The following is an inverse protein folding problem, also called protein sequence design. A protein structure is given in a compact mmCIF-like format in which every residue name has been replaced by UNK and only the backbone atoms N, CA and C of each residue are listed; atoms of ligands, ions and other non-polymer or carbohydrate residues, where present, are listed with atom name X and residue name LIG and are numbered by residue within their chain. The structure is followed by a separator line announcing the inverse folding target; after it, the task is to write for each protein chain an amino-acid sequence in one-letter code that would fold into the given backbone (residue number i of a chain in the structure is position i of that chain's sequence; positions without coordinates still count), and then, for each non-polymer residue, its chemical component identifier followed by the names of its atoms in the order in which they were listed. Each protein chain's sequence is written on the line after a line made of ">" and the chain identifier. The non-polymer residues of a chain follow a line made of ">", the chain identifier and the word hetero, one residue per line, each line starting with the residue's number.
data_IF_455135917316
#
_entry.id   IF_455135917316
#
_cell.length_a   1.000
_cell.length_b   1.000
_cell.length_c   1.000
_cell.angle_alpha   90.00
_cell.angle_beta   90.00
_cell.angle_gamma   90.00
#
_symmetry.space_group_name_H-M   'P 1'
#
loop_
_entity.id
_entity.type
_entity.pdbx_description
1 polymer ?
#
# COMPACT_ATOMS: atom_id res chain seq x y z
N UNK A 1 -107.46 15.73 -64.79
CA UNK A 1 -106.18 16.62 -65.08
C UNK A 1 -105.73 16.87 -63.77
N UNK A 2 -106.38 17.84 -62.95
CA UNK A 2 -106.08 18.58 -61.76
C UNK A 2 -105.30 17.60 -60.51
N UNK A 3 -105.76 16.56 -60.39
CA UNK A 3 -105.40 15.98 -59.40
C UNK A 3 -104.44 15.40 -59.65
N UNK A 4 -104.01 14.78 -60.76
CA UNK A 4 -102.62 14.24 -60.99
C UNK A 4 -101.41 15.46 -61.09
N UNK A 5 -101.60 16.59 -61.38
CA UNK A 5 -100.63 17.67 -61.65
C UNK A 5 -100.46 18.15 -60.30
N UNK A 6 -100.93 17.90 -59.06
CA UNK A 6 -101.26 17.85 -57.61
C UNK A 6 -100.19 16.55 -57.04
N UNK A 7 -100.20 15.87 -57.04
CA UNK A 7 -99.69 14.65 -56.71
C UNK A 7 -97.96 14.85 -57.39
N UNK A 8 -98.18 14.68 -58.58
CA UNK A 8 -96.75 14.78 -59.38
C UNK A 8 -95.59 15.91 -58.69
N UNK A 9 -96.56 17.41 -58.49
CA UNK A 9 -95.67 18.17 -57.74
C UNK A 9 -95.54 17.71 -56.44
N UNK A 10 -96.40 17.23 -55.13
CA UNK A 10 -96.05 16.80 -54.18
C UNK A 10 -95.01 15.98 -54.16
N UNK A 11 -95.09 14.59 -55.41
CA UNK A 11 -93.45 13.86 -55.47
C UNK A 11 -92.64 14.42 -55.95
N UNK A 12 -92.35 15.57 -56.70
CA UNK A 12 -91.08 16.22 -56.97
C UNK A 12 -90.47 16.93 -56.05
N UNK A 13 -91.68 17.91 -55.08
CA UNK A 13 -90.98 18.59 -54.03
C UNK A 13 -90.41 17.58 -52.63
N UNK A 14 -91.13 16.33 -52.60
CA UNK A 14 -90.45 15.03 -51.85
C UNK A 14 -89.30 14.69 -52.73
N UNK A 15 -89.34 14.43 -53.53
CA UNK A 15 -87.42 14.04 -54.21
C UNK A 15 -86.62 14.68 -53.99
N UNK A 16 -87.08 16.36 -54.59
CA UNK A 16 -85.93 17.40 -54.00
C UNK A 16 -85.50 17.26 -52.79
N UNK A 17 -86.34 17.30 -51.95
CA UNK A 17 -86.31 17.94 -50.14
C UNK A 17 -85.61 15.85 -50.09
N UNK A 18 -85.89 14.85 -50.44
CA UNK A 18 -85.09 14.09 -50.04
C UNK A 18 -84.01 13.77 -50.58
N UNK A 19 -83.66 14.59 -51.74
CA UNK A 19 -82.07 14.22 -52.44
C UNK A 19 -81.20 15.61 -51.63
N UNK A 20 -81.97 16.49 -51.03
CA UNK A 20 -81.44 17.71 -50.05
C UNK A 20 -81.14 16.95 -48.44
N UNK A 21 -81.58 15.84 -48.28
CA UNK A 21 -81.55 15.42 -46.78
C UNK A 21 -80.61 14.16 -46.86
N UNK A 22 -80.60 13.83 -48.36
CA UNK A 22 -79.43 12.44 -48.44
C UNK A 22 -77.68 13.35 -48.53
N UNK A 23 -77.87 14.35 -49.01
CA UNK A 23 -76.63 15.17 -49.36
C UNK A 23 -76.04 15.74 -47.70
N UNK A 24 -76.31 15.14 -46.79
CA UNK A 24 -75.82 15.58 -45.08
C UNK A 24 -74.27 14.78 -45.30
N UNK A 25 -73.25 15.53 -46.20
CA UNK A 25 -71.78 15.10 -46.07
C UNK A 25 -71.10 15.88 -44.92
N UNK A 26 -70.98 14.86 -43.97
CA UNK A 26 -70.00 15.16 -42.61
C UNK A 26 -68.79 15.96 -43.07
N UNK A 27 -68.51 17.28 -43.22
CA UNK A 27 -67.25 17.90 -43.52
C UNK A 27 -66.37 17.21 -42.87
N UNK A 28 -65.03 16.61 -42.68
CA UNK A 28 -64.17 16.84 -41.51
C UNK A 28 -63.83 17.83 -40.85
N UNK A 29 -63.94 18.25 -39.71
CA UNK A 29 -64.03 19.82 -39.12
C UNK A 29 -62.35 20.20 -39.28
N UNK A 30 -61.49 19.65 -40.06
CA UNK A 30 -60.19 19.65 -40.05
C UNK A 30 -59.69 21.02 -40.61
N UNK A 31 -58.76 21.73 -40.17
CA UNK A 31 -58.66 23.36 -40.94
C UNK A 31 -57.02 23.02 -41.43
N UNK A 32 -57.25 22.61 -42.97
CA UNK A 32 -56.24 23.01 -43.68
C UNK A 32 -55.26 24.35 -44.42
N UNK A 33 -54.01 24.85 -44.39
CA UNK A 33 -53.82 25.75 -44.50
C UNK A 33 -52.61 25.36 -45.48
N UNK A 34 -52.79 25.54 -46.55
CA UNK A 34 -51.79 24.98 -47.71
C UNK A 34 -51.71 23.61 -48.16
N UNK A 35 -52.44 23.00 -47.36
CA UNK A 35 -52.78 21.74 -47.64
C UNK A 35 -54.06 21.47 -47.77
N UNK A 36 -54.39 20.21 -49.02
CA UNK A 36 -56.06 19.31 -48.79
C UNK A 36 -56.31 17.94 -48.04
N UNK A 37 -55.13 17.79 -47.27
CA UNK A 37 -55.35 16.07 -46.89
C UNK A 37 -54.31 16.69 -45.10
N UNK A 38 -55.21 17.46 -44.27
CA UNK A 38 -54.43 17.68 -43.54
C UNK A 38 -54.25 16.27 -42.40
N UNK A 39 -53.60 16.64 -41.58
CA UNK A 39 -52.78 15.27 -40.59
C UNK A 39 -53.31 15.46 -39.19
N UNK A 40 -54.16 16.45 -39.09
CA UNK A 40 -54.41 17.02 -37.49
C UNK A 40 -55.91 17.80 -37.64
N UNK A 41 -56.40 18.08 -36.46
CA UNK A 41 -57.45 19.23 -36.31
C UNK A 41 -57.24 20.43 -36.74
N UNK A 42 -55.55 21.17 -37.09
CA UNK A 42 -54.99 21.74 -37.51
C UNK A 42 -53.80 21.50 -38.42
N UNK A 43 -53.73 21.80 -39.73
CA UNK A 43 -52.16 21.33 -40.18
C UNK A 43 -51.84 22.65 -41.06
N UNK A 44 -50.86 23.30 -41.06
CA UNK A 44 -50.31 24.44 -41.58
C UNK A 44 -49.16 23.53 -42.66
N UNK A 45 -49.51 23.55 -43.68
CA UNK A 45 -48.70 23.07 -44.68
C UNK A 45 -47.51 24.11 -45.44
N UNK A 46 -46.45 24.84 -45.21
CA UNK A 46 -45.51 25.66 -45.79
C UNK A 46 -44.05 24.98 -46.06
N UNK A 47 -43.22 25.83 -46.84
CA UNK A 47 -42.26 25.50 -47.29
C UNK A 47 -41.12 26.57 -46.84
N UNK A 48 -41.62 27.95 -46.85
CA UNK A 48 -41.11 29.09 -46.54
C UNK A 48 -41.79 30.14 -45.29
N UNK A 49 -42.81 29.45 -44.79
CA UNK A 49 -43.87 30.49 -43.89
C UNK A 49 -43.97 29.56 -42.74
N UNK A 50 -44.17 30.04 -41.59
CA UNK A 50 -44.02 29.39 -40.22
C UNK A 50 -45.09 29.89 -40.12
N UNK A 51 -46.25 29.01 -38.64
CA UNK A 51 -47.16 29.61 -37.39
C UNK A 51 -46.53 30.40 -36.66
N UNK A 52 -46.79 31.43 -36.20
CA UNK A 52 -46.69 32.84 -35.22
C UNK A 52 -47.27 32.57 -34.00
N UNK A 53 -46.62 31.89 -32.92
CA UNK A 53 -47.59 31.84 -31.78
C UNK A 53 -48.19 33.57 -31.27
N UNK A 54 -49.05 33.48 -30.97
CA UNK A 54 -49.16 34.84 -29.52
C UNK A 54 -47.80 35.39 -28.78
N UNK A 55 -47.12 36.38 -29.46
CA UNK A 55 -45.92 37.10 -28.90
C UNK A 55 -46.34 38.12 -27.73
N UNK A 56 -46.01 37.04 -26.33
CA UNK A 56 -46.51 37.35 -24.90
C UNK A 56 -45.29 38.01 -24.63
N UNK A 57 -45.42 39.37 -23.27
CA UNK A 57 -43.89 39.58 -22.63
C UNK A 57 -44.41 38.66 -21.39
N UNK A 58 -44.01 37.28 -20.45
CA UNK A 58 -44.32 37.10 -19.32
C UNK A 58 -43.71 37.40 -18.19
N UNK A 59 -44.12 37.61 -17.10
CA UNK A 59 -42.96 38.34 -16.04
C UNK A 59 -42.38 37.21 -15.22
N UNK A 60 -43.17 36.47 -15.20
CA UNK A 60 -42.27 34.62 -14.50
C UNK A 60 -42.99 33.90 -14.89
N UNK A 61 -42.26 32.52 -14.33
CA UNK A 61 -43.21 30.66 -15.04
C UNK A 61 -43.89 30.48 -14.10
N UNK A 62 -44.54 31.32 -12.94
CA UNK A 62 -45.55 30.71 -12.39
C UNK A 62 -46.80 31.70 -12.48
N UNK A 63 -46.74 32.85 -12.55
CA UNK A 63 -47.71 33.39 -13.18
C UNK A 63 -48.58 33.36 -14.56
N UNK A 64 -49.95 32.91 -14.75
CA UNK A 64 -50.37 32.76 -15.97
C UNK A 64 -50.73 33.80 -16.57
N UNK A 65 -51.14 34.88 -15.89
CA UNK A 65 -50.72 36.65 -16.57
C UNK A 65 -49.75 36.76 -17.71
N UNK A 66 -49.95 37.83 -18.70
CA UNK A 66 -50.86 38.32 -19.17
C UNK A 66 -52.11 37.46 -19.91
N UNK A 67 -51.88 36.37 -19.90
CA UNK A 67 -52.48 34.69 -20.87
C UNK A 67 -53.99 34.96 -20.41
N UNK A 68 -54.85 34.85 -20.77
CA UNK A 68 -56.15 34.21 -20.45
C UNK A 68 -56.94 33.50 -20.98
N UNK A 69 -57.42 32.50 -20.32
CA UNK A 69 -59.07 31.78 -20.94
C UNK A 69 -59.72 32.85 -21.67
N UNK A 70 -60.25 32.68 -23.15
CA UNK A 70 -60.81 33.84 -23.16
C UNK A 70 -62.27 33.50 -22.86
N UNK A 71 -62.53 32.25 -22.67
CA UNK A 71 -64.44 31.41 -22.14
C UNK A 71 -64.26 32.29 -20.41
N UNK A 72 -63.46 32.17 -19.90
CA UNK A 72 -63.37 32.36 -18.15
C UNK A 72 -62.88 33.57 -18.10
N UNK A 73 -62.07 34.68 -18.86
CA UNK A 73 -60.87 35.65 -18.33
C UNK A 73 -60.17 35.14 -17.07
N UNK A 74 -60.15 33.66 -16.66
CA UNK A 74 -59.06 33.15 -16.04
C UNK A 74 -58.35 32.72 -16.64
N UNK A 75 -57.43 31.90 -15.74
CA UNK A 75 -55.90 31.06 -16.22
C UNK A 75 -56.18 30.43 -17.23
N UNK A 76 -55.50 30.38 -18.34
CA UNK A 76 -55.08 29.73 -19.60
C UNK A 76 -55.17 27.49 -19.28
N UNK A 77 -55.77 27.52 -20.23
CA UNK A 77 -56.03 26.06 -20.04
C UNK A 77 -55.03 24.97 -20.28
N UNK A 78 -54.39 23.73 -19.82
CA UNK A 78 -53.46 23.40 -19.89
C UNK A 78 -52.90 22.86 -21.25
N UNK A 79 -51.57 23.06 -21.85
CA UNK A 79 -51.17 23.28 -23.60
C UNK A 79 -51.70 24.58 -24.08
N UNK A 80 -51.77 25.72 -23.58
CA UNK A 80 -52.37 26.80 -24.24
C UNK A 80 -50.55 27.06 -24.61
N UNK A 81 -50.70 27.79 -26.10
CA UNK A 81 -48.91 27.79 -26.25
C UNK A 81 -48.87 29.01 -26.70
N UNK A 82 -47.65 29.87 -26.16
CA UNK A 82 -46.96 31.32 -26.60
C UNK A 82 -45.48 30.97 -26.90
N UNK A 83 -45.37 32.50 -27.52
CA UNK A 83 -43.66 32.38 -27.43
C UNK A 83 -43.65 33.76 -26.67
N UNK A 84 -42.47 33.69 -25.72
CA UNK A 84 -42.31 34.54 -24.73
C UNK A 84 -41.01 35.49 -25.21
N UNK A 85 -41.42 36.68 -25.31
CA UNK A 85 -40.20 37.55 -25.88
C UNK A 85 -40.01 38.61 -24.56
N UNK A 86 -39.79 37.92 -23.19
CA UNK A 86 -39.04 38.62 -22.08
C UNK A 86 -38.25 37.73 -21.48
N UNK A 87 -37.03 38.61 -20.71
CA UNK A 87 -36.45 38.08 -20.04
C UNK A 87 -36.44 38.57 -18.78
N UNK A 88 -37.40 37.25 -18.00
CA UNK A 88 -37.78 38.47 -16.27
C UNK A 88 -37.92 37.12 -15.31
N UNK A 89 -38.68 37.76 -13.93
CA UNK A 89 -38.32 36.60 -12.81
C UNK A 89 -37.24 36.30 -12.13
N UNK A 90 -37.08 36.13 -11.05
CA UNK A 90 -36.06 35.41 -9.70
C UNK A 90 -35.32 34.37 -10.04
N UNK A 91 -34.19 33.92 -9.53
CA UNK A 91 -33.35 32.86 -9.57
C UNK A 91 -35.09 31.78 -8.93
N UNK A 92 -34.88 30.53 -10.17
CA UNK A 92 -36.34 29.73 -9.56
C UNK A 92 -37.43 29.83 -10.75
N UNK A 93 -37.93 31.17 -10.88
CA UNK A 93 -39.00 31.35 -11.52
C UNK A 93 -38.59 31.85 -13.17
N UNK A 94 -37.54 32.53 -13.40
CA UNK A 94 -36.96 33.34 -14.41
C UNK A 94 -37.55 32.28 -15.85
N UNK A 95 -38.26 33.33 -16.57
CA UNK A 95 -38.50 33.54 -17.91
C UNK A 95 -37.10 33.89 -19.25
N UNK A 96 -37.01 33.29 -20.27
CA UNK A 96 -36.90 34.21 -21.34
C UNK A 96 -36.99 33.52 -23.00
N UNK A 97 -36.64 34.54 -23.30
CA UNK A 97 -37.58 34.78 -24.55
C UNK A 97 -37.36 33.23 -25.93
N UNK A 98 -38.59 32.58 -25.46
CA UNK A 98 -39.01 31.22 -26.85
C UNK A 98 -40.26 30.56 -26.26
N UNK A 99 -40.46 29.47 -26.70
CA UNK A 99 -41.99 28.84 -26.69
C UNK A 99 -42.23 28.19 -25.36
N UNK A 100 -43.35 28.42 -24.88
CA UNK A 100 -43.80 28.20 -23.69
C UNK A 100 -45.49 27.91 -23.66
N UNK A 101 -45.58 26.79 -22.58
CA UNK A 101 -46.74 26.37 -23.08
C UNK A 101 -47.52 26.40 -21.47
N UNK A 102 -48.52 26.29 -21.34
CA UNK A 102 -49.57 26.56 -19.62
C UNK A 102 -49.33 24.99 -19.53
N UNK A 103 -48.22 24.65 -18.13
CA UNK A 103 -48.78 23.23 -17.47
C UNK A 103 -49.92 22.95 -16.39
N UNK A 104 -50.53 24.26 -16.42
CA UNK A 104 -51.95 24.13 -15.08
C UNK A 104 -51.78 24.40 -14.22
N UNK A 105 -50.03 24.77 -13.89
CA UNK A 105 -49.94 25.51 -12.94
C UNK A 105 -48.71 26.58 -13.07
N UNK A 106 -47.83 26.66 -14.00
CA UNK A 106 -46.77 27.29 -14.74
C UNK A 106 -46.48 27.35 -16.14
N UNK A 107 -45.57 28.12 -16.74
CA UNK A 107 -45.21 28.43 -17.83
C UNK A 107 -44.13 27.27 -18.16
N UNK A 108 -44.02 26.16 -18.74
CA UNK A 108 -43.13 25.28 -18.76
C UNK A 108 -42.70 25.66 -20.36
N UNK A 109 -41.40 25.77 -20.22
CA UNK A 109 -40.35 26.25 -21.63
C UNK A 109 -40.39 25.16 -22.94
N UNK A 110 -40.67 25.35 -23.68
CA UNK A 110 -39.86 23.89 -24.97
C UNK A 110 -38.88 23.66 -24.59
N UNK A 111 -38.18 22.40 -24.53
CA UNK A 111 -36.61 22.43 -24.46
C UNK A 111 -35.57 22.79 -25.64
N UNK A 112 -35.15 23.57 -25.14
CA UNK A 112 -33.94 24.25 -26.59
C UNK A 112 -32.92 23.20 -27.15
N UNK A 113 -33.10 21.70 -26.42
CA UNK A 113 -32.01 20.76 -26.99
C UNK A 113 -30.65 20.99 -26.59
N UNK A 114 -30.34 21.85 -25.10
CA UNK A 114 -29.10 22.26 -24.50
C UNK A 114 -28.86 21.02 -23.17
N UNK A 115 -29.85 20.96 -23.09
CA UNK A 115 -29.87 19.84 -21.53
C UNK A 115 -29.16 18.28 -21.49
N UNK A 116 -28.57 17.94 -20.60
CA UNK A 116 -28.07 16.65 -20.82
C UNK A 116 -29.21 15.51 -20.51
N UNK A 117 -29.14 14.88 -21.71
CA UNK A 117 -30.40 13.85 -21.56
C UNK A 117 -29.83 12.45 -20.52
N UNK A 118 -31.03 11.84 -20.36
CA UNK A 118 -30.49 9.97 -18.81
C UNK A 118 -29.90 9.45 -20.25
N UNK A 119 -30.05 9.30 -21.72
CA UNK A 119 -29.45 8.61 -22.22
C UNK A 119 -28.40 9.26 -22.97
N UNK A 120 -27.70 10.27 -22.86
CA UNK A 120 -26.97 10.68 -22.62
C UNK A 120 -26.99 11.91 -24.13
N UNK A 121 -25.53 12.48 -24.36
CA UNK A 121 -25.92 13.63 -25.63
C UNK A 121 -24.55 13.07 -26.51
N UNK A 122 -24.96 13.11 -27.80
CA UNK A 122 -23.55 12.77 -29.04
C UNK A 122 -23.26 14.17 -29.45
N UNK A 123 -22.18 14.26 -29.96
CA UNK A 123 -21.51 14.85 -30.84
C UNK A 123 -20.92 16.42 -30.01
N UNK A 124 -20.78 15.95 -28.68
CA UNK A 124 -20.22 16.90 -27.60
C UNK A 124 -18.60 17.60 -27.91
N UNK A 125 -18.47 18.96 -28.00
CA UNK A 125 -16.80 19.48 -28.59
C UNK A 125 -16.60 20.05 -27.16
N UNK A 126 -15.18 19.67 -26.92
CA UNK A 126 -14.54 20.31 -25.26
C UNK A 126 -14.11 21.47 -25.54
N UNK A 127 -14.32 22.13 -24.14
CA UNK A 127 -14.83 23.47 -23.40
C UNK A 127 -16.08 23.86 -24.03
N UNK A 128 -16.82 23.75 -24.60
CA UNK A 128 -18.24 24.03 -24.89
C UNK A 128 -19.16 23.16 -23.99
N UNK A 129 -19.52 22.35 -24.66
CA UNK A 129 -20.40 20.90 -23.79
C UNK A 129 -19.56 20.25 -22.64
N UNK A 130 -19.78 20.53 -21.17
CA UNK A 130 -19.46 20.19 -20.19
C UNK A 130 -20.85 19.48 -19.35
N UNK A 131 -20.72 18.63 -17.99
CA UNK A 131 -21.75 18.16 -17.24
C UNK A 131 -21.17 18.99 -16.31
N UNK A 132 -21.82 20.35 -15.48
CA UNK A 132 -21.34 21.03 -15.00
C UNK A 132 -21.88 22.42 -14.30
N UNK A 133 -21.40 23.30 -13.85
CA UNK A 133 -22.19 24.95 -13.57
C UNK A 133 -20.79 25.93 -14.51
N UNK A 134 -21.21 27.08 -14.38
CA UNK A 134 -20.54 28.35 -15.51
C UNK A 134 -20.14 29.14 -14.30
N UNK A 135 -20.72 28.78 -12.94
CA UNK A 135 -20.62 30.02 -11.70
C UNK A 135 -19.32 29.40 -10.49
N UNK A 136 -18.94 29.83 -9.52
CA UNK A 136 -18.69 29.38 -8.53
C UNK A 136 -18.91 28.54 -7.48
N UNK A 137 -19.99 27.87 -7.96
CA UNK A 137 -20.79 26.71 -7.50
C UNK A 137 -20.70 25.85 -7.37
N UNK A 138 -20.17 24.63 -6.56
CA UNK A 138 -19.59 22.94 -7.31
C UNK A 138 -20.83 22.48 -7.69
N UNK A 139 -20.73 21.54 -8.30
CA UNK A 139 -21.52 20.28 -8.98
C UNK A 139 -21.84 19.29 -8.03
N UNK A 140 -23.24 19.46 -7.67
CA UNK A 140 -23.73 17.98 -6.47
C UNK A 140 -24.54 16.89 -7.59
N UNK A 141 -24.04 15.80 -7.26
CA UNK A 141 -24.90 14.67 -7.46
C UNK A 141 -25.70 13.81 -6.30
N UNK A 142 -26.74 13.86 -6.63
CA UNK A 142 -27.90 13.64 -5.40
C UNK A 142 -28.52 12.52 -6.01
N UNK A 143 -29.15 11.32 -5.24
CA UNK A 143 -29.86 10.58 -5.38
C UNK A 143 -31.36 10.88 -4.25
N UNK A 144 -32.33 10.45 -4.57
CA UNK A 144 -33.46 10.36 -3.74
C UNK A 144 -33.49 11.78 -3.00
N UNK A 145 -33.32 12.89 -3.20
CA UNK A 145 -33.07 13.99 -2.89
C UNK A 145 -31.78 14.32 -1.53
N UNK A 146 -30.93 13.17 -1.44
CA UNK A 146 -29.71 12.78 -0.76
C UNK A 146 -28.78 13.01 -1.66
N UNK A 147 -27.58 14.31 -1.00
CA UNK A 147 -26.28 14.26 -1.46
C UNK A 147 -25.01 13.55 -1.32
N UNK A 148 -24.93 12.73 -2.54
CA UNK A 148 -24.33 11.67 -2.48
C UNK A 148 -22.60 12.45 -2.85
N UNK A 149 -22.13 13.00 -3.75
CA UNK A 149 -20.73 13.40 -4.51
C UNK A 149 -21.16 15.09 -4.43
N UNK A 150 -19.94 16.00 -4.17
CA UNK A 150 -19.64 16.96 -4.72
C UNK A 150 -18.39 17.29 -5.24
N UNK A 151 -18.13 18.05 -6.54
CA UNK A 151 -17.14 18.63 -6.91
C UNK A 151 -16.81 19.64 -6.49
N UNK A 152 -16.27 20.22 -5.46
CA UNK A 152 -15.93 21.33 -5.01
C UNK A 152 -15.44 22.45 -5.02
N UNK A 153 -16.01 24.05 -5.65
CA UNK A 153 -15.21 24.76 -6.03
C UNK A 153 -14.82 25.23 -5.05
N UNK A 154 -14.91 25.80 -3.58
CA UNK A 154 -14.29 26.16 -2.49
C UNK A 154 -12.89 25.53 -1.78
N UNK A 155 -13.07 24.38 -2.40
CA UNK A 155 -12.02 23.05 -2.12
C UNK A 155 -10.96 23.45 -3.56
N UNK A 156 -11.06 24.11 -4.54
CA UNK A 156 -10.49 24.07 -6.04
C UNK A 156 -10.52 22.75 -6.44
N UNK A 157 -11.76 22.12 -6.94
CA UNK A 157 -11.99 21.22 -7.62
C UNK A 157 -12.46 19.71 -6.46
N UNK A 158 -12.07 20.03 -5.33
CA UNK A 158 -11.97 18.45 -4.79
C UNK A 158 -13.32 17.33 -4.82
N UNK A 159 -13.06 16.27 -5.13
CA UNK A 159 -14.58 15.40 -5.18
C UNK A 159 -14.42 15.20 -3.81
N UNK A 160 -15.39 15.29 -3.32
CA UNK A 160 -16.06 15.05 -2.16
C UNK A 160 -17.09 14.16 -2.14
N UNK A 161 -16.93 12.85 -0.88
CA UNK A 161 -18.61 11.99 -0.75
C UNK A 161 -18.87 12.91 0.44
N UNK A 162 -20.17 12.48 0.17
CA UNK A 162 -20.80 13.58 2.13
C UNK A 162 -20.78 12.23 2.50
N UNK A 163 -20.75 11.08 2.85
CA UNK A 163 -20.42 9.81 3.61
C UNK A 163 -18.55 9.67 4.36
N UNK A 164 -18.17 9.34 4.94
CA UNK A 164 -17.07 8.69 5.54
C UNK A 164 -17.02 7.48 4.98
N UNK A 165 -18.02 6.73 4.88
CA UNK A 165 -18.21 5.15 4.17
C UNK A 165 -17.55 4.25 5.76
N UNK A 166 -17.71 3.24 5.41
CA UNK A 166 -17.68 2.09 6.65
C UNK A 166 -16.54 1.45 6.49
N UNK A 167 -15.67 0.31 6.85
CA UNK A 167 -15.54 -1.05 6.39
C UNK A 167 -16.06 -1.67 5.70
N UNK A 168 -17.36 -2.00 5.97
CA UNK A 168 -18.66 -2.56 5.08
C UNK A 168 -19.31 -1.93 3.34
N UNK A 169 -18.87 -0.70 4.35
CA UNK A 169 -19.39 0.24 3.01
C UNK A 169 -18.39 1.27 2.94
N UNK A 170 -17.51 0.96 2.62
CA UNK A 170 -17.05 1.62 1.49
C UNK A 170 -16.91 3.78 0.96
N UNK A 171 -16.98 4.63 0.92
CA UNK A 171 -16.51 5.60 0.44
C UNK A 171 -16.77 5.57 -1.35
N UNK A 172 -15.91 5.16 -1.83
CA UNK A 172 -15.79 4.39 -3.15
C UNK A 172 -15.97 3.14 -2.96
N UNK A 173 -16.16 2.07 -3.96
CA UNK A 173 -16.54 0.57 -3.90
C UNK A 173 -16.60 0.63 -5.42
N UNK A 174 -16.67 -0.82 -5.73
CA UNK A 174 -17.19 -1.80 -6.68
C UNK A 174 -18.45 -1.94 -6.94
N UNK A 175 -19.50 -1.47 -7.65
CA UNK A 175 -20.56 -1.69 -7.62
C UNK A 175 -21.24 -3.46 -7.66
N UNK A 176 -19.87 -4.30 -8.03
CA UNK A 176 -19.95 -5.92 -7.93
C UNK A 176 -19.49 -6.36 -6.41
N UNK A 177 -18.60 -5.58 -6.16
CA UNK A 177 -18.01 -6.02 -4.48
C UNK A 177 -17.58 -4.47 -3.70
N UNK A 178 -18.84 -4.05 -3.22
CA UNK A 178 -19.52 -3.22 -2.89
C UNK A 178 -19.23 -2.99 -1.10
N UNK A 179 -17.71 -4.39 -0.43
CA UNK A 179 -17.13 -4.37 0.73
C UNK A 179 -15.95 -3.97 0.68
N UNK A 180 -15.30 -3.90 -0.60
CA UNK A 180 -13.88 -3.89 -0.97
C UNK A 180 -13.84 -2.17 -1.93
N UNK A 181 -12.93 -1.22 -1.39
CA UNK A 181 -12.83 -0.01 -1.49
C UNK A 181 -12.25 0.78 -0.14
N UNK A 182 -12.45 2.13 -0.63
CA UNK A 182 -11.50 3.25 0.19
C UNK A 182 -12.97 4.33 1.05
N UNK A 183 -11.74 4.69 2.25
CA UNK A 183 -13.25 5.26 3.24
C UNK A 183 -12.84 6.01 4.36
N UNK A 184 -13.21 6.59 4.83
CA UNK A 184 -12.70 7.19 6.28
C UNK A 184 -13.04 7.07 7.87
N UNK A 185 -12.25 6.51 8.47
CA UNK A 185 -12.85 5.96 9.64
C UNK A 185 -12.99 7.02 10.72
N UNK A 186 -12.21 7.93 10.78
CA UNK A 186 -12.48 9.01 11.54
C UNK A 186 -11.58 10.50 10.84
N UNK A 187 -12.01 11.63 11.64
CA UNK A 187 -11.32 12.76 11.04
C UNK A 187 -9.75 12.63 10.80
N UNK A 188 -9.55 13.42 9.63
CA UNK A 188 -7.71 12.93 9.11
C UNK A 188 -7.70 11.55 8.86
N UNK A 189 -8.61 10.45 8.58
CA UNK A 189 -7.81 9.05 8.80
C UNK A 189 -8.23 8.60 7.71
N UNK A 190 -7.49 7.73 6.80
CA UNK A 190 -7.76 7.21 5.39
C UNK A 190 -7.63 5.75 5.28
N UNK A 191 -8.83 5.07 5.58
CA UNK A 191 -8.73 3.29 5.72
C UNK A 191 -9.14 2.88 4.16
N UNK A 192 -8.64 1.66 3.87
CA UNK A 192 -8.72 0.27 2.60
C UNK A 192 -9.24 -0.96 3.26
N UNK A 193 -10.35 -1.54 2.63
CA UNK A 193 -11.06 -2.24 3.42
C UNK A 193 -10.96 -3.42 1.66
N UNK A 194 -10.93 -4.73 2.68
CA UNK A 194 -11.66 -5.74 1.50
C UNK A 194 -12.10 -6.85 2.13
N UNK A 195 -13.52 -7.28 1.92
CA UNK A 195 -14.18 -8.59 2.34
C UNK A 195 -14.94 -7.57 3.66
N UNK A 196 -15.24 -6.60 3.41
CA UNK A 196 -15.73 -6.09 4.65
C UNK A 196 -14.74 -5.20 6.02
N UNK A 197 -13.72 -5.54 5.93
CA UNK A 197 -12.80 -5.44 7.05
C UNK A 197 -11.33 -4.58 6.83
N UNK A 198 -11.36 -3.49 7.73
CA UNK A 198 -10.16 -3.04 7.34
C UNK A 198 -9.11 -3.32 7.28
N UNK A 199 -8.06 -3.31 6.27
CA UNK A 199 -7.11 -3.77 6.51
C UNK A 199 -5.84 -3.30 6.23
N UNK A 200 -5.90 -2.13 6.22
CA UNK A 200 -4.53 -0.72 5.79
C UNK A 200 -5.15 0.66 6.74
N UNK A 201 -5.02 1.46 7.76
CA UNK A 201 -5.27 2.79 8.06
C UNK A 201 -3.88 2.92 7.64
N UNK A 202 -4.19 5.24 7.71
CA UNK A 202 -3.06 5.94 7.90
C UNK A 202 -4.08 6.57 8.90
N UNK A 203 -3.36 6.69 9.96
CA UNK A 203 -4.07 7.22 11.17
C UNK A 203 -3.76 9.14 10.92
N UNK A 204 -3.94 10.00 11.86
CA UNK A 204 -3.78 11.54 12.19
C UNK A 204 -2.74 11.46 12.10
N UNK A 205 -2.13 11.16 12.75
CA UNK A 205 -0.94 11.34 13.19
C UNK A 205 0.32 10.74 11.88
N UNK A 206 -0.53 10.56 10.83
CA UNK A 206 0.46 9.88 9.86
C UNK A 206 1.23 8.48 9.63
N UNK A 207 0.72 7.57 11.06
CA UNK A 207 0.83 6.67 10.92
C UNK A 207 0.37 5.23 10.11
N UNK A 208 1.13 4.43 9.70
CA UNK A 208 0.59 3.40 8.77
C UNK A 208 0.29 2.55 9.48
N UNK A 209 -0.82 1.48 9.46
CA UNK A 209 -1.36 0.16 10.15
C UNK A 209 -1.41 -0.68 9.15
N UNK A 210 -1.41 -1.82 8.84
CA UNK A 210 -1.83 -3.09 8.48
C UNK A 210 -1.75 -4.17 9.07
N UNK A 211 -3.11 -4.63 8.97
CA UNK A 211 -4.05 -5.82 10.31
C UNK A 211 -4.31 -4.70 11.81
N UNK A 212 -4.25 -3.82 11.41
CA UNK A 212 -4.42 -2.90 13.24
C UNK A 212 -4.48 -1.49 12.71
N UNK A 213 -5.88 -0.94 13.47
CA UNK A 213 -6.34 0.27 13.46
C UNK A 213 -5.97 1.08 14.33
N UNK A 214 -4.98 0.78 15.21
CA UNK A 214 -4.07 1.19 16.11
C UNK A 214 -2.10 1.29 16.15
N UNK A 215 -2.18 1.75 15.33
CA UNK A 215 -0.32 2.04 15.12
C UNK A 215 0.24 2.42 15.97
N UNK A 216 0.86 2.01 16.66
CA UNK A 216 2.12 2.58 17.10
C UNK A 216 3.06 3.07 16.97
N UNK A 217 3.66 3.15 16.06
CA UNK A 217 4.88 2.98 14.94
C UNK A 217 4.57 3.69 14.08
N UNK A 218 5.29 4.36 13.03
CA UNK A 218 5.20 5.30 11.80
C UNK A 218 4.83 3.77 10.60
N UNK A 219 5.74 2.66 10.97
CA UNK A 219 4.35 1.83 9.76
C UNK A 219 4.63 0.56 11.26
N UNK A 220 3.21 0.25 11.16
CA UNK A 220 2.73 -1.50 12.45
C UNK A 220 2.13 -2.13 11.25
N UNK A 221 2.71 -3.20 11.29
CA UNK A 221 2.08 -4.33 10.35
C UNK A 221 1.60 -5.69 11.81
N UNK A 222 0.70 -5.70 11.73
CA UNK A 222 0.15 -7.00 12.80
C UNK A 222 0.09 -8.32 11.48
N UNK A 223 0.30 -9.32 12.13
CA UNK A 223 -0.17 -10.59 11.71
C UNK A 223 -0.01 -11.65 12.82
N UNK A 224 -1.49 -12.05 13.44
CA UNK A 224 -1.44 -12.83 14.29
C UNK A 224 -1.74 -14.34 13.87
N UNK A 225 -1.51 -14.90 12.93
CA UNK A 225 -2.06 -15.94 12.58
C UNK A 225 -0.55 -16.69 12.88
N UNK A 226 -0.82 -18.37 13.45
CA UNK A 226 0.39 -18.95 13.82
C UNK A 226 1.24 -19.69 12.14
N UNK A 227 2.22 -19.71 12.32
CA UNK A 227 3.20 -19.90 11.28
C UNK A 227 3.42 -18.96 10.03
N UNK A 228 3.14 -18.36 10.45
CA UNK A 228 2.78 -16.97 9.20
C UNK A 228 3.80 -15.64 9.43
N UNK A 229 4.41 -15.38 8.86
CA UNK A 229 5.30 -13.86 9.04
C UNK A 229 4.84 -12.69 8.49
N UNK A 230 5.40 -11.79 9.21
CA UNK A 230 4.57 -10.14 9.46
C UNK A 230 4.64 -9.53 8.18
N UNK A 231 6.30 -10.00 7.62
CA UNK A 231 6.74 -9.36 6.12
C UNK A 231 7.29 -10.08 5.58
N UNK A 232 7.14 -10.32 3.98
CA UNK A 232 7.86 -11.19 3.33
C UNK A 232 8.98 -10.17 2.27
N UNK A 233 10.16 -10.34 2.04
CA UNK A 233 11.26 -9.54 1.63
C UNK A 233 11.56 -10.81 0.72
N UNK A 234 11.16 -10.39 -0.48
CA UNK A 234 11.68 -11.48 -2.16
C UNK A 234 12.63 -10.98 -2.98
N UNK A 235 13.44 -10.96 -3.75
CA UNK A 235 14.42 -10.63 -4.97
C UNK A 235 14.63 -11.56 -5.69
N UNK A 236 13.80 -11.39 -6.90
CA UNK A 236 13.94 -12.94 -7.82
C UNK A 236 14.88 -12.96 -8.84
N UNK A 237 15.84 -11.49 -8.36
CA UNK A 237 16.91 -11.44 -9.46
C UNK A 237 18.38 -12.10 -9.16
N UNK A 238 18.70 -13.29 -9.72
CA UNK A 238 20.30 -13.84 -9.34
C UNK A 238 21.09 -12.29 -9.67
N UNK A 239 21.72 -12.62 -7.75
CA UNK A 239 22.33 -11.59 -7.71
C UNK A 239 21.47 -10.16 -7.12
N UNK A 240 20.53 -10.18 -7.04
CA UNK A 240 20.01 -9.04 -5.85
C UNK A 240 20.12 -9.69 -4.60
N UNK A 241 19.70 -8.55 -3.63
CA UNK A 241 19.48 -8.74 -2.42
C UNK A 241 17.78 -8.68 -2.18
N UNK A 242 17.38 -9.42 -1.65
CA UNK A 242 16.25 -9.35 -0.24
C UNK A 242 16.18 -8.77 1.60
N UNK A 243 16.29 -7.56 1.47
CA UNK A 243 16.39 -7.04 2.93
C UNK A 243 15.99 -5.96 3.22
N UNK A 244 16.60 -5.06 4.16
CA UNK A 244 16.03 -4.21 5.31
C UNK A 244 17.35 -3.30 4.62
N UNK A 245 17.08 -1.46 4.28
CA UNK A 245 18.09 -0.73 4.52
C UNK A 245 18.29 0.18 5.33
N UNK A 246 19.70 0.80 6.15
CA UNK A 246 19.43 1.51 7.51
C UNK A 246 20.25 2.59 6.57
N UNK A 247 19.05 3.98 6.72
CA UNK A 247 20.11 5.15 6.35
C UNK A 247 20.13 6.15 7.13
N UNK A 248 20.72 6.69 7.18
CA UNK A 248 20.82 8.62 7.77
C UNK A 248 21.15 9.62 6.87
N UNK A 249 19.91 10.19 6.81
CA UNK A 249 19.90 11.06 5.76
C UNK A 249 20.01 10.59 4.01
N UNK A 250 21.59 10.75 3.66
CA UNK A 250 21.21 10.07 2.32
C UNK A 250 22.80 8.99 2.67
N UNK A 251 23.18 8.80 4.10
CA UNK A 251 24.46 7.97 4.23
C UNK A 251 23.92 6.29 4.45
N UNK A 252 24.08 5.50 3.73
CA UNK A 252 24.05 4.24 4.12
C UNK A 252 25.30 3.96 5.48
N UNK A 253 24.18 3.12 6.27
CA UNK A 253 24.49 2.74 7.83
C UNK A 253 24.38 1.42 7.44
N UNK A 254 23.86 0.64 6.85
CA UNK A 254 23.95 -1.07 7.37
C UNK A 254 22.69 -1.29 6.60
N UNK A 255 22.56 -3.27 6.99
CA UNK A 255 21.38 -3.46 6.08
C UNK A 255 20.93 -5.21 7.00
N UNK A 256 20.18 -5.39 6.80
CA UNK A 256 20.18 -6.88 7.37
C UNK A 256 19.21 -7.97 5.90
N UNK A 257 19.67 -8.56 5.62
CA UNK A 257 18.95 -9.71 4.62
C UNK A 257 19.84 -10.74 4.29
N UNK A 258 19.61 -11.02 2.75
CA UNK A 258 19.86 -12.13 2.09
C UNK A 258 20.79 -11.70 0.62
N UNK A 259 21.68 -12.35 0.19
CA UNK A 259 22.19 -12.11 -0.82
C UNK A 259 21.96 -13.44 -1.52
N UNK A 260 21.25 -13.46 -2.89
CA UNK A 260 21.42 -14.52 -4.11
C UNK A 260 22.79 -15.45 -4.24
N UNK A 261 22.15 -16.14 -4.72
CA UNK A 261 23.36 -17.26 -5.06
C UNK A 261 24.39 -17.35 -5.81
N UNK A 262 24.11 -16.06 -7.24
CA UNK A 262 24.77 -15.86 -8.48
C UNK A 262 25.05 -14.45 -9.01
N UNK A 263 25.46 -13.87 -9.45
CA UNK A 263 25.77 -12.72 -9.73
C UNK A 263 27.09 -11.29 -8.78
N UNK A 264 26.71 -10.65 -9.29
CA UNK A 264 27.71 -9.40 -8.43
C UNK A 264 26.79 -8.26 -7.43
N UNK A 265 26.90 -9.11 -5.97
CA UNK A 265 26.18 -8.31 -5.35
C UNK A 265 27.46 -6.55 -4.79
N UNK A 266 27.00 -5.68 -4.64
CA UNK A 266 28.00 -4.91 -3.77
C UNK A 266 28.17 -5.36 -2.24
N UNK A 267 27.54 -6.07 -2.24
CA UNK A 267 27.49 -6.44 -0.66
C UNK A 267 28.31 -7.89 -0.27
N UNK A 268 28.41 -8.12 -0.96
CA UNK A 268 29.61 -9.63 -0.87
C UNK A 268 29.07 -11.09 -0.35
N UNK A 269 29.07 -11.87 -0.29
CA UNK A 269 28.62 -13.13 0.33
C UNK A 269 27.74 -13.94 -0.47
N UNK A 270 27.71 -14.23 -1.29
CA UNK A 270 26.71 -15.21 -2.49
C UNK A 270 26.07 -16.50 -1.45
N UNK A 271 24.77 -16.09 -1.57
CA UNK A 271 23.80 -17.36 -0.77
C UNK A 271 23.65 -16.84 0.81
N UNK A 272 24.73 -16.17 1.10
CA UNK A 272 24.65 -15.54 2.53
C UNK A 272 23.48 -14.92 2.85
N UNK A 273 23.64 -14.87 4.31
CA UNK A 273 22.42 -14.10 5.34
C UNK A 273 23.28 -13.05 6.02
N UNK A 274 22.48 -11.60 5.49
CA UNK A 274 24.30 -10.63 6.17
C UNK A 274 23.52 -10.18 7.37
N UNK A 275 24.17 -9.30 8.54
CA UNK A 275 24.17 -8.56 9.00
C UNK A 275 25.55 -7.61 8.40
N UNK A 276 25.32 -6.17 8.24
CA UNK A 276 25.96 -5.77 7.90
C UNK A 276 26.08 -3.96 8.45
N UNK A 277 27.01 -3.70 9.19
CA UNK A 277 27.36 -2.22 9.03
C UNK A 277 27.94 -1.34 7.60
N UNK A 278 28.01 0.08 7.70
CA UNK A 278 28.66 0.14 7.10
C UNK A 278 29.97 0.58 7.11
N UNK A 279 30.17 2.06 7.18
CA UNK A 279 31.86 2.67 7.97
C UNK A 279 31.94 2.11 9.07
N UNK A 280 30.93 1.20 10.12
CA UNK A 280 30.97 1.20 11.55
C UNK A 280 31.07 -0.74 11.93
N UNK A 281 31.11 -0.10 13.47
CA UNK A 281 31.44 -1.61 13.61
C UNK A 281 30.46 -2.50 14.04
N UNK A 282 29.98 -3.90 13.89
CA UNK A 282 28.64 -4.17 13.76
C UNK A 282 29.14 -4.56 15.35
N UNK A 283 27.94 -4.27 16.78
CA UNK A 283 27.84 -4.03 17.77
C UNK A 283 26.61 -5.14 18.67
N UNK A 284 27.16 -5.92 19.37
CA UNK A 284 26.11 -6.63 20.03
C UNK A 284 25.70 -5.90 21.73
N UNK A 285 24.81 -5.25 21.81
CA UNK A 285 24.32 -4.50 23.11
C UNK A 285 23.25 -5.44 24.49
N UNK A 286 23.15 -5.20 25.29
CA UNK A 286 21.95 -5.49 26.08
C UNK A 286 21.49 -4.17 26.69
N UNK A 287 20.60 -4.26 27.06
CA UNK A 287 19.86 -3.10 28.01
C UNK A 287 20.44 -2.70 29.17
N UNK A 288 20.92 -2.02 29.42
CA UNK A 288 21.55 -0.88 31.30
C UNK A 288 20.88 -0.74 32.09
N UNK A 289 20.23 0.58 31.35
CA UNK A 289 19.15 1.22 31.95
C UNK A 289 18.47 1.78 31.27
N UNK A 290 17.24 2.85 31.27
CA UNK A 290 16.58 3.74 30.72
C UNK A 290 17.09 4.28 29.55
N UNK A 291 17.01 3.72 28.30
CA UNK A 291 17.49 3.95 27.30
C UNK A 291 19.07 4.64 27.01
N UNK A 292 19.65 3.77 27.97
CA UNK A 292 20.93 3.35 27.93
C UNK A 292 21.28 1.59 27.31
N UNK A 293 22.49 1.01 26.35
CA UNK A 293 22.98 -0.20 26.01
C UNK A 293 23.95 -0.27 26.43
N UNK A 294 24.36 -1.32 26.78
CA UNK A 294 25.73 -1.76 27.12
C UNK A 294 26.75 -2.58 25.92
N UNK A 295 27.21 -2.17 25.17
CA UNK A 295 28.19 -3.63 23.98
C UNK A 295 28.89 -4.51 25.36
N UNK A 296 28.36 -5.39 24.39
CA UNK A 296 29.39 -6.98 25.11
C UNK A 296 29.79 -7.84 23.96
N UNK A 297 29.75 -7.61 22.42
CA UNK A 297 30.22 -7.74 21.49
C UNK A 297 30.57 -6.93 20.46
N UNK A 298 31.69 -6.91 19.76
CA UNK A 298 31.75 -5.70 18.63
C UNK A 298 32.56 -6.79 17.70
N UNK A 299 32.03 -6.28 16.34
CA UNK A 299 33.14 -6.91 15.07
C UNK A 299 33.60 -5.56 14.81
N UNK A 300 34.57 -5.28 15.21
CA UNK A 300 35.37 -4.18 14.26
C UNK A 300 34.97 -3.85 12.73
N UNK A 301 35.57 -2.95 12.80
CA UNK A 301 34.68 -2.32 11.39
C UNK A 301 36.67 -2.90 10.13
N UNK A 302 37.65 -3.10 10.97
CA UNK A 302 38.83 -4.27 10.30
C UNK A 302 38.86 -5.72 10.56
N UNK A 303 37.44 -5.94 11.30
CA UNK A 303 37.09 -7.73 11.24
C UNK A 303 37.67 -7.61 12.66
N UNK A 304 38.40 -7.29 13.68
CA UNK A 304 38.72 -7.68 15.16
C UNK A 304 37.57 -8.05 15.85
N UNK A 305 36.99 -9.22 16.62
CA UNK A 305 36.10 -9.79 17.39
C UNK A 305 36.60 -9.47 19.17
N UNK A 306 35.81 -8.54 19.45
CA UNK A 306 35.69 -8.14 21.23
C UNK A 306 34.68 -8.71 21.66
N UNK A 307 34.74 -9.58 23.14
CA UNK A 307 33.95 -9.70 23.63
C UNK A 307 34.29 -8.58 25.35
N UNK A 308 33.08 -7.93 25.68
CA UNK A 308 33.28 -6.86 26.84
C UNK A 308 34.48 -6.33 27.32
N UNK A 309 35.16 -5.91 25.73
CA UNK A 309 36.41 -5.08 25.57
C UNK A 309 35.91 -3.57 25.56
N UNK A 310 34.78 -3.11 25.91
CA UNK A 310 34.18 -1.38 25.92
C UNK A 310 33.27 -1.26 26.73
N UNK A 311 33.17 -1.80 27.68
CA UNK A 311 31.94 -1.97 29.06
C UNK A 311 31.10 -0.49 29.00
N UNK A 312 31.93 0.60 29.07
CA UNK A 312 31.05 1.98 29.39
C UNK A 312 30.80 2.62 28.20
N UNK A 313 30.57 2.09 26.87
CA UNK A 313 29.65 2.59 26.14
C UNK A 313 29.86 4.34 25.97
N UNK A 314 31.40 4.47 25.98
CA UNK A 314 31.06 6.42 25.67
C UNK A 314 31.97 6.50 24.58
N UNK A 315 32.81 5.52 24.01
CA UNK A 315 33.23 5.81 22.70
C UNK A 315 33.38 4.67 21.61
N UNK A 316 33.23 4.59 20.04
CA UNK A 316 33.33 3.74 19.49
C UNK A 316 34.45 3.60 19.02
N UNK A 317 35.93 4.33 19.64
CA UNK A 317 36.79 4.27 19.32
C UNK A 317 38.32 3.05 19.92
N UNK A 318 37.46 2.56 21.21
CA UNK A 318 37.95 1.38 21.99
C UNK A 318 37.90 0.22 21.24
N UNK A 319 38.53 0.00 19.99
CA UNK A 319 38.26 -1.28 18.93
C UNK A 319 39.56 -2.28 19.72
N UNK A 320 38.70 -3.41 19.85
CA UNK A 320 39.78 -4.99 20.11
C UNK A 320 41.09 -4.75 19.46
N UNK A 321 42.10 -5.19 20.41
CA UNK A 321 43.31 -5.12 20.11
C UNK A 321 44.20 -5.76 19.40
N UNK A 322 43.14 -7.24 19.43
CA UNK A 322 43.55 -8.90 18.79
C UNK A 322 42.28 -9.14 18.26
N UNK A 323 42.77 -9.87 17.23
CA UNK A 323 41.73 -10.45 16.13
C UNK A 323 40.50 -11.05 17.04
N UNK A 324 40.57 -11.46 18.45
CA UNK A 324 39.76 -11.84 19.02
C UNK A 324 40.48 -11.36 20.89
N UNK A 325 39.34 -10.33 21.53
CA UNK A 325 39.79 -10.42 22.52
C UNK A 325 38.66 -10.62 23.55
N UNK A 326 39.17 -11.36 24.30
CA UNK A 326 37.79 -11.24 25.74
C UNK A 326 38.67 -10.79 27.40
N UNK A 327 37.74 -9.83 27.65
CA UNK A 327 38.25 -9.04 28.23
C UNK A 327 36.93 -9.94 29.57
N UNK A 328 37.89 -10.61 30.20
CA UNK A 328 36.76 -11.63 31.31
C UNK A 328 37.59 -12.61 30.90
N UNK A 329 37.01 -13.66 31.63
CA UNK A 329 37.71 -15.55 31.61
C UNK A 329 36.84 -15.94 30.54
N UNK A 330 38.42 -16.19 29.80
CA UNK A 330 37.48 -17.38 28.85
C UNK A 330 37.80 -18.98 28.86
N UNK A 331 36.92 -19.70 28.69
CA UNK A 331 37.08 -21.37 28.64
C UNK A 331 37.87 -21.98 27.35
N UNK A 332 38.01 -23.17 28.13
CA UNK A 332 38.87 -23.79 27.24
C UNK A 332 39.00 -25.27 27.56
N UNK A 333 38.51 -26.05 26.29
CA UNK A 333 38.37 -27.55 26.86
C UNK A 333 39.46 -28.35 27.57
N UNK A 334 39.15 -29.25 29.04
CA UNK A 334 40.30 -29.38 29.61
C UNK A 334 39.82 -31.14 28.99
N UNK A 335 41.52 -31.60 29.03
CA UNK A 335 41.57 -32.97 28.56
C UNK A 335 42.74 -33.21 30.10
N UNK A 336 41.63 -34.40 30.73
CA UNK A 336 42.97 -34.67 32.19
C UNK A 336 43.40 -35.76 31.83
N UNK A 337 44.87 -36.39 31.69
CA UNK A 337 45.49 -37.61 31.49
C UNK A 337 46.60 -38.07 32.48
N UNK A 338 46.22 -39.10 33.49
CA UNK A 338 46.61 -40.16 33.54
C UNK A 338 47.26 -41.04 33.51
N UNK A 339 47.51 -41.34 32.13
CA UNK A 339 47.98 -42.70 31.59
C UNK A 339 48.74 -42.54 30.61
N UNK A 340 49.72 -42.96 29.56
CA UNK A 340 50.24 -43.02 28.18
C UNK A 340 49.32 -42.45 27.45
N UNK A 341 49.14 -41.63 26.64
CA UNK A 341 48.19 -41.16 25.79
C UNK A 341 48.91 -40.14 24.37
N UNK A 342 48.14 -40.36 23.56
CA UNK A 342 47.97 -39.16 22.15
C UNK A 342 47.38 -38.88 22.15
N UNK A 343 47.77 -37.11 22.06
CA UNK A 343 46.39 -36.34 22.11
C UNK A 343 46.19 -35.78 20.68
N UNK A 344 44.84 -35.26 20.35
CA UNK A 344 44.70 -34.87 19.49
C UNK A 344 44.15 -33.56 19.27
N UNK A 345 44.14 -33.39 17.71
CA UNK A 345 44.32 -31.91 16.98
C UNK A 345 43.20 -30.79 17.97
N UNK A 346 42.10 -31.63 18.88
CA UNK A 346 41.24 -31.02 19.40
C UNK A 346 41.61 -30.44 20.96
N UNK A 347 42.79 -31.37 21.10
CA UNK A 347 42.96 -30.95 22.75
C UNK A 347 43.88 -28.92 22.86
N UNK A 348 43.36 -28.75 23.85
CA UNK A 348 44.24 -27.06 23.70
C UNK A 348 44.73 -26.77 25.19
N UNK A 349 44.12 -27.47 26.69
CA UNK A 349 44.55 -27.75 28.08
C UNK A 349 44.59 -29.16 28.27
N UNK A 350 45.88 -29.38 28.89
CA UNK A 350 45.72 -31.18 29.29
C UNK A 350 46.11 -30.70 30.98
N UNK A 351 45.96 -31.08 31.82
CA UNK A 351 45.50 -31.82 33.46
C UNK A 351 46.58 -33.00 33.37
N UNK A 352 47.46 -33.06 33.87
CA UNK A 352 48.36 -34.22 34.35
C UNK A 352 48.36 -34.69 35.25
N UNK A 353 47.51 -35.76 35.52
CA UNK A 353 46.58 -36.41 36.74
C UNK A 353 47.12 -37.90 37.13
N UNK A 354 48.78 -37.91 36.72
CA UNK A 354 49.07 -39.58 36.46
C UNK A 354 49.35 -40.09 38.01
N UNK A 355 49.78 -39.55 38.70
CA UNK A 355 50.14 -39.40 40.46
C UNK A 355 51.64 -39.87 40.70
N UNK A 356 51.73 -40.69 40.89
CA UNK A 356 53.50 -41.09 41.11
C UNK A 356 53.72 -41.97 39.78
N UNK A 357 52.63 -42.13 38.60
CA UNK A 357 53.38 -43.14 37.51
C UNK A 357 54.10 -42.05 36.53
N UNK A 358 55.04 -42.70 35.67
CA UNK A 358 55.64 -42.00 35.13
C UNK A 358 54.80 -42.41 33.79
N UNK A 359 54.30 -41.19 33.01
CA UNK A 359 53.50 -41.18 31.47
C UNK A 359 54.39 -40.63 30.56
N UNK A 360 54.08 -40.96 29.49
CA UNK A 360 54.48 -40.20 27.59
C UNK A 360 52.82 -39.63 27.33
N UNK A 361 53.18 -38.25 27.14
CA UNK A 361 52.22 -37.82 26.33
C UNK A 361 52.41 -37.52 25.06
N UNK A 362 52.14 -37.64 24.06
CA UNK A 362 52.44 -37.78 22.76
C UNK A 362 51.61 -36.85 21.76
N UNK A 363 52.17 -35.51 21.46
CA UNK A 363 51.69 -34.09 20.85
C UNK A 363 51.05 -34.62 19.42
N UNK A 364 49.79 -34.09 19.40
CA UNK A 364 49.44 -33.96 17.91
C UNK A 364 50.30 -33.66 16.88
N UNK A 365 49.96 -34.42 15.89
CA UNK A 365 50.77 -33.68 14.43
C UNK A 365 51.09 -31.95 14.21
N UNK A 366 52.15 -31.52 13.80
CA UNK A 366 52.04 -30.78 13.81
C UNK A 366 51.03 -29.77 12.96
N UNK A 367 51.24 -30.60 11.24
CA UNK A 367 50.63 -30.07 10.58
C UNK A 367 48.90 -29.72 10.49
N UNK A 368 48.51 -30.64 11.66
CA UNK A 368 46.87 -30.68 11.76
C UNK A 368 46.62 -29.59 12.78
N UNK A 369 47.74 -28.66 13.57
CA UNK A 369 47.61 -28.06 14.61
C UNK A 369 48.16 -26.40 14.42
N UNK A 370 48.66 -25.86 13.24
CA UNK A 370 48.95 -24.61 12.35
C UNK A 370 48.59 -23.36 13.50
N UNK A 371 49.19 -22.60 13.79
CA UNK A 371 48.38 -21.87 14.97
C UNK A 371 47.76 -21.90 16.31
N UNK A 372 47.79 -23.40 16.81
CA UNK A 372 47.30 -23.88 17.73
C UNK A 372 48.14 -23.38 19.14
N UNK A 373 47.74 -23.31 19.84
CA UNK A 373 48.81 -23.40 21.37
C UNK A 373 47.48 -24.46 22.37
N UNK A 374 48.89 -24.94 22.97
CA UNK A 374 48.84 -25.88 23.55
C UNK A 374 49.22 -26.24 25.08
N UNK A 375 48.62 -26.00 25.82
CA UNK A 375 48.98 -26.00 27.39
C UNK A 375 48.84 -26.89 28.17
N UNK A 376 50.05 -27.32 29.13
CA UNK A 376 49.66 -28.10 30.07
C UNK A 376 50.05 -27.66 31.61
N UNK A 377 49.14 -28.35 32.45
CA UNK A 377 49.20 -27.88 33.63
C UNK A 377 49.31 -29.41 34.57
N UNK A 378 49.52 -29.13 36.04
CA UNK A 378 49.87 -30.84 36.86
C UNK A 378 48.44 -30.60 37.61
N UNK A 379 47.76 -31.85 37.82
CA UNK A 379 47.00 -32.02 39.30
C UNK A 379 48.19 -32.00 40.52
N UNK A 380 47.64 -31.70 41.56
CA UNK A 380 48.31 -31.36 43.02
C UNK A 380 49.25 -32.42 43.42
N UNK A 381 48.43 -33.70 42.75
CA UNK A 381 48.57 -35.49 43.19
C UNK A 381 49.88 -36.19 42.12
N UNK A 382 49.69 -35.15 41.17
CA UNK A 382 51.16 -35.85 40.48
C UNK A 382 52.35 -35.36 40.34
N UNK A 383 52.98 -36.72 40.45
CA UNK A 383 54.52 -36.21 41.06
C UNK A 383 55.75 -37.43 40.32
N UNK A 384 55.06 -38.58 39.25
CA UNK A 384 55.30 -38.88 38.35
C UNK A 384 56.08 -38.03 37.34
N UNK A 385 57.11 -38.68 36.44
CA UNK A 385 57.79 -38.04 35.61
C UNK A 385 57.12 -38.11 34.63
N UNK A 386 56.53 -36.97 33.71
CA UNK A 386 56.13 -36.62 32.15
C UNK A 386 57.10 -36.43 31.46
N UNK A 387 56.28 -37.25 30.06
CA UNK A 387 57.95 -37.09 29.25
C UNK A 387 56.72 -36.66 27.79
N UNK A 388 57.03 -35.55 27.14
CA UNK A 388 56.34 -35.10 26.31
C UNK A 388 56.76 -35.68 24.86
N UNK A 389 56.28 -36.48 23.83
CA UNK A 389 56.58 -36.89 22.95
C UNK A 389 57.83 -38.10 23.29
N UNK A 390 57.77 -39.39 21.96
CA UNK A 390 58.58 -40.25 21.98
C UNK A 390 59.69 -39.63 20.77
N UNK A 391 61.20 -40.13 20.86
CA UNK A 391 61.58 -40.05 19.93
C UNK A 391 61.49 -40.50 18.48
N UNK A 392 61.77 -38.98 17.49
CA UNK A 392 61.07 -39.49 16.46
C UNK A 392 59.27 -39.56 15.61
N UNK A 393 58.27 -39.09 16.69
CA UNK A 393 57.07 -39.17 16.67
C UNK A 393 56.55 -37.46 16.26
N UNK A 394 56.92 -36.17 16.58
CA UNK A 394 57.07 -34.97 16.32
C UNK A 394 58.10 -33.91 16.41
N UNK A 395 58.30 -33.58 15.62
CA UNK A 395 59.47 -32.60 16.00
C UNK A 395 59.35 -31.48 16.57
N UNK A 396 60.07 -30.98 17.50
CA UNK A 396 59.94 -30.08 18.73
C UNK A 396 61.19 -29.52 18.89
N UNK A 397 60.97 -27.85 18.73
CA UNK A 397 62.38 -26.72 18.89
C UNK A 397 62.46 -26.10 20.25
N UNK A 398 63.20 -27.14 20.86
CA UNK A 398 63.91 -26.57 22.00
C UNK A 398 64.35 -25.25 22.35
N UNK A 399 64.24 -24.71 23.79
CA UNK A 399 64.98 -23.18 23.83
C UNK A 399 66.20 -22.84 23.53
N UNK A 400 66.92 -23.97 23.01
CA UNK A 400 68.61 -23.31 22.38
C UNK A 400 68.72 -23.03 21.47
N UNK A 401 67.09 -23.63 20.22
CA UNK A 401 67.37 -22.91 18.79
C UNK A 401 67.66 -24.57 18.30
N UNK A 402 67.55 -25.33 18.68
CA UNK A 402 67.64 -26.68 18.27
C UNK A 402 66.43 -27.55 17.91
N UNK A 403 66.49 -28.05 17.08
CA UNK A 403 65.39 -28.81 16.14
C UNK A 403 65.92 -30.37 16.68
N UNK A 404 65.20 -30.50 17.44
CA UNK A 404 65.34 -32.35 17.86
C UNK A 404 64.30 -33.02 17.53
N UNK A 405 64.61 -34.54 16.96
CA UNK A 405 63.69 -35.39 17.05
C UNK A 405 63.07 -35.89 18.44
N UNK A 406 64.09 -35.52 19.36
CA UNK A 406 64.03 -36.22 20.91
C UNK A 406 63.91 -34.70 21.54
N UNK A 407 63.05 -34.70 22.23
CA UNK A 407 63.43 -33.75 23.95
C UNK A 407 62.19 -34.80 24.89
N UNK A 408 62.99 -35.70 25.66
CA UNK A 408 62.45 -35.80 26.83
C UNK A 408 62.31 -34.80 27.91
N UNK A 409 60.96 -33.83 27.73
CA UNK A 409 60.55 -32.71 28.47
C UNK A 409 60.06 -33.01 29.80
N UNK A 410 60.70 -33.44 30.89
CA UNK A 410 60.72 -33.11 32.19
C UNK A 410 59.77 -31.94 32.39
N UNK A 411 58.43 -32.03 32.41
CA UNK A 411 57.46 -30.95 32.72
C UNK A 411 57.86 -31.25 34.59
N UNK A 412 58.87 -31.63 35.18
CA UNK A 412 59.29 -31.38 36.76
C UNK A 412 59.49 -32.82 37.61
N UNK A 413 60.22 -32.86 38.19
CA UNK A 413 60.50 -33.92 39.23
C UNK A 413 59.53 -33.17 40.93
N UNK A 414 59.30 -34.36 41.41
CA UNK A 414 58.46 -34.45 42.79
C UNK A 414 58.79 -33.16 43.42
N UNK A 415 59.23 -32.55 43.88
CA UNK A 415 59.58 -31.17 44.80
C UNK A 415 59.54 -29.84 44.45
N UNK A 416 59.55 -29.38 42.93
CA UNK A 416 59.34 -28.33 42.74
C UNK A 416 58.19 -27.62 42.27
N UNK A 417 58.06 -25.96 42.24
CA UNK A 417 56.84 -25.43 41.99
C UNK A 417 56.48 -25.57 40.40
N UNK A 418 55.19 -25.95 40.02
CA UNK A 418 55.09 -26.59 38.81
C UNK A 418 54.76 -25.49 37.51
N UNK A 419 55.73 -25.39 36.37
CA UNK A 419 56.23 -24.77 35.89
C UNK A 419 54.92 -24.68 34.55
N UNK A 420 53.72 -24.22 34.07
CA UNK A 420 53.06 -24.34 33.53
C UNK A 420 54.14 -24.48 31.58
N UNK A 421 53.96 -25.21 31.20
CA UNK A 421 55.03 -25.52 29.47
C UNK A 421 53.64 -24.85 28.41
N UNK A 422 53.63 -24.37 27.71
CA UNK A 422 52.89 -24.42 26.37
C UNK A 422 53.96 -24.82 25.35
N UNK A 423 52.90 -24.88 24.29
CA UNK A 423 53.34 -25.26 22.83
C UNK A 423 52.56 -24.54 21.93
N UNK A 424 53.50 -24.21 20.62
CA UNK A 424 52.86 -23.41 19.32
C UNK A 424 53.37 -24.01 18.29
N UNK A 425 51.86 -24.60 17.34
CA UNK A 425 52.62 -25.10 16.17
C UNK A 425 53.07 -23.93 14.88
N UNK A 426 53.61 -23.98 13.97
CA UNK A 426 53.67 -22.89 13.04
C UNK A 426 53.04 -24.27 11.63
N UNK A 427 52.60 -25.20 12.18
CA UNK A 427 52.19 -26.65 10.94
C UNK A 427 52.86 -27.08 10.62
N UNK A 428 54.78 -27.19 10.49
CA UNK A 428 55.96 -28.09 10.55
C UNK A 428 56.23 -28.52 11.87
N UNK A 429 56.51 -27.86 12.61
CA UNK A 429 56.92 -28.69 14.06
C UNK A 429 56.24 -27.77 15.27
N UNK A 430 56.66 -28.33 16.46
CA UNK A 430 56.02 -27.42 17.97
C UNK A 430 56.93 -26.89 18.02
N UNK A 431 57.22 -25.60 18.69
CA UNK A 431 57.77 -24.60 19.54
C UNK A 431 57.39 -24.89 21.14
N UNK A 432 58.70 -24.89 21.79
CA UNK A 432 58.38 -24.90 23.46
C UNK A 432 58.55 -23.17 23.97
#
# INVERSE_FOLDING_TARGET
>A
MTIIIFMMKKILLFSIMLSALLNYSVMPAQIGVGTITPRGALDVNSTTNGFLFPQIALTDNITSAPVINPQTGSTPINGTIIFNTATAGTAGTSVAPGHYYWGGTQWLREATGVDWSKAGNSGTVAGTNFIGTTDAIGLRIRTNNIDRWNISNTNNGQLQSYSLGTALLPAYSFQTDPNTGIFSPGPDKLGATTAGIERMQIDSNGKVGIGTSSPTHRLHVVNDADGQGVMRVDNATAGGFAGMYLFEGANYRGHMGYVNTLGTSGFGGKGAYQLASGDRPLVFSTHASTESFQERMVIAGDGRVGINTNPTNIAPTVQPTSNLQVAGSFAIGVVSVSANTTLTETTCKVILSNGAANITVVLPTPSTCAGRMLSFSRNAASTGTVTIDTAGTNNIQNLAGTVTSTTTIPLHSAGGAGVNVQFWSNGTIWYR
#
